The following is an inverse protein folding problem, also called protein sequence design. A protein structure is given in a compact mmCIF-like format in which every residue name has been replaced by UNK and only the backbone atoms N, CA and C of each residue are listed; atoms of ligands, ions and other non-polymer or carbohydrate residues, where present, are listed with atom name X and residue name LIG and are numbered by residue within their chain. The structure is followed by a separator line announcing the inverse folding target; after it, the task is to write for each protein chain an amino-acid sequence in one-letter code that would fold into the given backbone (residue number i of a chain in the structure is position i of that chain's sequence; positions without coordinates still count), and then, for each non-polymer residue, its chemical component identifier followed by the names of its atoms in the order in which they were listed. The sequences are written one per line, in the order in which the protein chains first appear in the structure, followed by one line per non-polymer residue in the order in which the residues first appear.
data_IF_640636461370
#
_entry.id   IF_640636461370
#
_cell.length_a   1.000
_cell.length_b   1.000
_cell.length_c   1.000
_cell.angle_alpha   90.00
_cell.angle_beta   90.00
_cell.angle_gamma   90.00
#
_symmetry.space_group_name_H-M   'P 1'
#
loop_
_entity.id
_entity.type
_entity.pdbx_description
1 polymer ?
#
# COMPACT_ATOMS: atom_id res chain seq x y z
N UNK A 1 37.53 -5.70 0.96
CA UNK A 1 37.22 -5.49 -0.63
C UNK A 1 38.75 -5.24 -1.29
N UNK A 2 38.71 -6.54 -1.90
CA UNK A 2 39.71 -6.23 -3.25
C UNK A 2 39.74 -4.69 -3.58
N UNK A 3 40.74 -4.08 -3.60
CA UNK A 3 40.66 -2.89 -4.10
C UNK A 3 41.29 -2.70 -5.59
N UNK A 4 40.17 -2.23 -6.71
CA UNK A 4 40.49 -2.39 -7.84
C UNK A 4 41.31 -0.91 -8.26
N UNK A 5 42.06 -0.72 -9.87
CA UNK A 5 42.15 0.79 -9.99
C UNK A 5 40.93 1.22 -10.60
N UNK A 6 39.47 0.85 -10.71
CA UNK A 6 38.86 1.35 -10.78
C UNK A 6 37.51 2.20 -10.19
N UNK A 7 38.68 2.09 -9.14
CA UNK A 7 37.26 1.92 -7.63
C UNK A 7 36.91 3.60 -7.51
N UNK A 8 37.86 4.57 -8.60
CA UNK A 8 37.42 5.88 -8.23
C UNK A 8 35.90 6.02 -8.94
N UNK A 9 35.21 5.57 -9.86
CA UNK A 9 34.05 5.74 -10.27
C UNK A 9 33.12 5.83 -9.76
N UNK A 10 33.44 5.46 -8.40
CA UNK A 10 32.37 5.72 -6.77
C UNK A 10 31.82 7.08 -6.64
N UNK A 11 33.37 7.74 -6.97
CA UNK A 11 33.13 9.25 -6.13
C UNK A 11 32.43 9.97 -7.47
N UNK A 12 31.75 9.48 -8.49
CA UNK A 12 30.88 10.00 -9.33
C UNK A 12 29.23 9.73 -9.06
N UNK A 13 29.01 8.77 -8.24
CA UNK A 13 27.73 8.59 -7.23
C UNK A 13 27.66 9.80 -6.17
N UNK A 14 26.62 10.40 -6.14
CA UNK A 14 25.96 11.66 -5.57
C UNK A 14 25.46 11.12 -4.57
N UNK A 15 25.62 11.71 -3.05
CA UNK A 15 24.70 11.40 -1.81
C UNK A 15 23.61 11.41 -2.77
N UNK A 16 22.41 10.35 -1.99
CA UNK A 16 21.20 11.20 -2.05
C UNK A 16 20.15 10.47 -0.78
N UNK A 17 20.79 10.39 0.16
CA UNK A 17 20.42 10.25 1.64
C UNK A 17 19.60 11.51 2.08
N UNK A 18 18.85 11.47 2.68
CA UNK A 18 17.94 12.26 3.22
C UNK A 18 17.98 12.72 4.91
N UNK A 19 17.83 13.36 5.37
CA UNK A 19 17.79 13.72 6.44
C UNK A 19 17.14 13.05 7.29
N UNK A 20 17.98 12.37 8.92
CA UNK A 20 17.41 12.05 9.51
C UNK A 20 15.91 12.56 10.75
N UNK A 21 15.12 11.57 11.28
CA UNK A 21 14.18 12.00 12.00
C UNK A 21 13.20 13.28 11.32
N UNK A 22 13.18 12.98 9.82
CA UNK A 22 12.17 13.53 9.24
C UNK A 22 11.31 12.73 8.54
N UNK A 23 9.96 12.62 8.15
CA UNK A 23 9.03 11.95 7.33
C UNK A 23 9.60 11.85 5.89
N UNK A 24 9.12 10.62 5.78
CA UNK A 24 8.99 10.35 4.15
C UNK A 24 7.83 9.83 3.60
N UNK A 25 7.46 10.40 2.54
CA UNK A 25 6.15 10.00 1.77
C UNK A 25 7.09 9.51 0.51
N UNK A 26 6.28 8.37 0.09
CA UNK A 26 6.64 8.03 -2.00
C UNK A 26 5.22 7.96 -1.84
N UNK A 27 5.20 8.72 -2.74
CA UNK A 27 4.25 8.96 -4.16
C UNK A 27 3.84 7.89 -5.42
N UNK A 28 3.90 7.19 -5.59
CA UNK A 28 3.83 6.84 -7.06
C UNK A 28 2.61 7.12 -8.10
N UNK A 29 2.45 7.20 -9.42
CA UNK A 29 1.65 8.02 -10.28
C UNK A 29 1.43 6.60 -11.62
N UNK A 30 0.36 6.54 -11.89
CA UNK A 30 0.33 5.71 -13.31
C UNK A 30 0.13 6.67 -14.42
N UNK A 31 1.67 6.23 -15.35
CA UNK A 31 1.92 6.76 -16.72
C UNK A 31 0.81 6.34 -17.39
N UNK A 32 0.24 7.25 -17.78
CA UNK A 32 -0.87 7.16 -19.06
C UNK A 32 -2.02 6.61 -18.89
N UNK A 33 -2.31 6.41 -17.81
CA UNK A 33 -3.52 5.34 -16.97
C UNK A 33 -4.79 5.52 -17.86
N UNK A 34 -4.83 7.12 -18.58
CA UNK A 34 -6.63 6.96 -19.16
C UNK A 34 -6.50 6.15 -20.53
N UNK A 35 -5.01 6.36 -20.93
CA UNK A 35 -5.07 5.23 -22.21
C UNK A 35 -5.35 3.73 -22.12
N UNK A 36 -4.47 3.40 -20.90
CA UNK A 36 -4.63 1.80 -20.46
C UNK A 36 -6.05 1.75 -19.79
N UNK A 37 -6.61 2.67 -18.82
CA UNK A 37 -7.69 2.15 -18.65
C UNK A 37 -9.28 2.01 -20.25
N UNK A 38 -8.89 2.65 -20.94
CA UNK A 38 -9.49 2.64 -22.43
C UNK A 38 -9.31 0.99 -22.96
N UNK A 39 -7.76 0.79 -22.77
CA UNK A 39 -7.61 -0.18 -23.84
C UNK A 39 -7.95 -1.60 -22.93
N UNK A 40 -7.94 -1.69 -22.02
CA UNK A 40 -8.28 -2.64 -20.76
C UNK A 40 -10.19 -3.02 -20.49
N UNK A 41 -10.61 -1.49 -21.24
CA UNK A 41 -12.26 -1.80 -20.99
C UNK A 41 -12.74 -1.26 -19.52
N UNK A 42 -11.78 -0.40 -18.79
CA UNK A 42 -12.52 -0.28 -17.24
C UNK A 42 -13.84 0.36 -17.42
N UNK A 43 -14.66 0.06 -16.18
CA UNK A 43 -15.97 0.75 -16.38
C UNK A 43 -16.08 2.08 -15.68
N UNK A 44 -16.78 3.06 -16.38
CA UNK A 44 -16.81 4.75 -15.85
C UNK A 44 -18.27 4.35 -15.38
N UNK A 45 -18.05 5.41 -14.10
CA UNK A 45 -17.00 6.47 -14.16
C UNK A 45 -15.93 5.95 -13.07
N UNK A 46 -16.36 4.64 -12.50
CA UNK A 46 -15.18 4.00 -11.60
C UNK A 46 -15.00 2.36 -12.26
N UNK A 47 -13.61 1.51 -11.72
CA UNK A 47 -14.04 0.11 -12.15
C UNK A 47 -13.60 -0.27 -10.52
N UNK A 48 -14.50 -1.07 -9.73
CA UNK A 48 -14.03 -1.30 -8.28
C UNK A 48 -12.71 -2.34 -8.41
N UNK A 49 -12.46 -3.20 -9.54
CA UNK A 49 -12.08 -4.79 -9.71
C UNK A 49 -10.46 -3.66 -10.03
N UNK A 50 -10.30 -2.35 -10.95
CA UNK A 50 -9.33 -1.68 -11.44
C UNK A 50 -8.76 -0.86 -10.15
N UNK A 51 -9.80 -0.80 -9.26
CA UNK A 51 -9.26 0.68 -7.51
C UNK A 51 -8.85 -1.10 -6.70
N UNK A 52 -9.09 -2.03 -6.96
CA UNK A 52 -9.34 -3.14 -6.15
C UNK A 52 -7.36 -3.51 -6.28
N UNK A 53 -7.49 -3.63 -7.17
CA UNK A 53 -5.85 -4.27 -8.06
C UNK A 53 -4.40 -3.31 -7.34
N UNK A 54 -5.50 -2.02 -7.19
CA UNK A 54 -4.13 -1.00 -6.96
C UNK A 54 -3.99 -1.17 -5.66
N UNK A 55 -5.19 -1.44 -5.03
CA UNK A 55 -5.29 -1.90 -3.60
C UNK A 55 -4.73 -3.09 -3.05
N UNK A 56 -4.76 -4.08 -3.86
CA UNK A 56 -3.43 -5.61 -3.67
C UNK A 56 -2.39 -5.19 -3.84
N UNK A 57 -1.86 -4.51 -5.08
CA UNK A 57 -0.33 -3.67 -5.12
C UNK A 57 -0.25 -2.94 -3.97
N UNK A 58 -0.63 -2.73 -3.11
CA UNK A 58 -0.31 -1.34 -2.51
C UNK A 58 -0.23 -2.61 -1.02
N UNK A 59 -1.24 -3.05 -0.82
CA UNK A 59 -1.02 -4.17 0.33
C UNK A 59 -0.01 -5.14 0.56
N UNK A 60 0.62 -5.01 -1.11
CA UNK A 60 1.92 -6.06 -1.19
C UNK A 60 3.03 -5.17 -0.98
N UNK A 61 2.98 -4.18 -0.90
CA UNK A 61 4.28 -3.31 -0.44
C UNK A 61 4.45 -2.69 0.97
N UNK A 62 2.83 -2.42 1.45
CA UNK A 62 2.99 -2.69 2.73
C UNK A 62 3.11 -3.78 3.80
N UNK A 63 2.93 -5.12 3.09
CA UNK A 63 3.61 -6.68 3.60
C UNK A 63 4.87 -6.44 3.53
N UNK A 64 5.48 -6.42 2.48
CA UNK A 64 7.23 -6.13 2.18
C UNK A 64 7.72 -5.47 2.46
N UNK A 65 7.36 -4.13 3.14
CA UNK A 65 8.03 -3.06 3.83
C UNK A 65 7.49 -2.42 5.98
N UNK A 66 6.64 -3.95 6.03
CA UNK A 66 6.15 -4.21 7.34
C UNK A 66 7.21 -3.53 8.47
N UNK A 67 7.19 -2.70 9.01
CA UNK A 67 7.46 -1.85 10.08
C UNK A 67 8.24 -0.49 9.67
N UNK A 68 8.32 -0.35 8.41
CA UNK A 68 8.92 0.83 7.67
C UNK A 68 8.14 1.58 7.57
N UNK A 69 6.99 1.11 6.77
CA UNK A 69 5.38 1.85 6.29
C UNK A 69 4.60 1.81 7.14
N UNK A 70 4.10 2.86 7.24
CA UNK A 70 3.30 3.30 8.62
C UNK A 70 2.04 2.99 7.96
N UNK A 71 1.74 3.80 6.93
CA UNK A 71 0.26 4.21 6.10
C UNK A 71 0.39 4.13 4.82
N UNK A 72 -0.19 3.92 4.22
CA UNK A 72 -0.93 4.06 2.37
C UNK A 72 -2.10 4.47 2.15
N UNK A 73 -1.96 5.44 1.27
CA UNK A 73 -3.12 6.33 0.77
C UNK A 73 -3.46 6.36 -1.12
N UNK A 74 -4.27 5.46 -1.25
CA UNK A 74 -4.74 5.24 -2.95
C UNK A 74 -5.95 5.88 -3.23
N UNK A 75 -5.63 7.01 -4.31
CA UNK A 75 -7.10 7.00 -5.26
C UNK A 75 -6.77 7.02 -6.82
N UNK A 76 -7.94 6.61 -7.47
CA UNK A 76 -7.64 6.26 -9.08
C UNK A 76 -6.71 5.17 -9.15
N UNK A 77 -5.25 6.35 -9.91
CA UNK A 77 -4.17 4.96 -10.25
C UNK A 77 -2.81 5.87 -9.28
N UNK A 78 -3.01 6.79 -8.57
CA UNK A 78 -2.10 7.54 -7.68
C UNK A 78 -1.94 6.45 -6.16
N UNK A 79 -0.77 6.37 -5.57
CA UNK A 79 -0.90 5.64 -4.19
C UNK A 79 0.49 6.09 -3.34
N UNK A 80 0.29 6.76 -2.30
CA UNK A 80 1.08 7.09 -1.43
C UNK A 80 1.29 6.58 0.12
N UNK A 81 3.14 6.23 0.06
CA UNK A 81 2.89 5.58 1.16
C UNK A 81 3.80 6.45 2.07
N UNK A 82 3.57 6.57 3.57
CA UNK A 82 4.06 7.14 4.30
C UNK A 82 4.94 6.35 5.26
N UNK A 83 6.60 6.28 4.89
CA UNK A 83 7.10 6.10 6.24
C UNK A 83 7.46 6.91 7.13
N UNK A 84 7.80 5.31 8.18
CA UNK A 84 8.23 6.01 9.58
C UNK A 84 9.37 7.09 9.92
N UNK A 85 9.18 7.98 10.85
CA UNK A 85 10.01 8.86 10.79
C UNK A 85 11.41 8.69 11.08
N UNK A 86 11.46 7.61 11.72
CA UNK A 86 12.99 7.16 11.91
C UNK A 86 13.16 5.57 11.59
N UNK A 87 12.33 5.58 10.00
CA UNK A 87 12.61 4.86 8.61
C UNK A 87 14.44 4.78 8.75
N UNK A 88 14.94 3.81 8.70
CA UNK A 88 16.46 3.38 8.20
C UNK A 88 16.70 2.30 6.73
N UNK A 89 15.20 1.98 6.33
CA UNK A 89 15.34 1.70 5.00
C UNK A 89 16.25 2.30 3.86
N UNK A 90 17.52 1.46 3.53
CA UNK A 90 18.28 1.65 2.76
C UNK A 90 19.03 2.44 2.94
N UNK A 91 19.38 2.76 4.34
CA UNK A 91 20.01 4.11 4.62
C UNK A 91 19.65 5.30 4.26
N UNK A 92 18.16 5.58 4.52
CA UNK A 92 17.31 6.54 3.89
C UNK A 92 18.24 6.90 2.38
N UNK A 93 17.93 6.07 1.58
CA UNK A 93 18.92 7.00 0.04
C UNK A 93 17.37 6.71 -0.78
N UNK A 94 17.39 8.38 -0.99
CA UNK A 94 16.60 8.55 -2.23
C UNK A 94 15.90 7.66 -3.38
N UNK A 95 16.69 7.34 -3.98
CA UNK A 95 17.09 6.65 -5.37
C UNK A 95 16.47 5.26 -4.98
N UNK A 96 16.70 4.43 -3.63
CA UNK A 96 16.90 3.17 -3.10
C UNK A 96 15.54 2.97 -3.19
N UNK A 97 14.37 3.57 -2.18
CA UNK A 97 13.42 3.88 -1.58
C UNK A 97 12.38 3.63 -2.67
N UNK A 98 12.46 4.59 -3.54
CA UNK A 98 11.33 5.59 -4.18
C UNK A 98 11.66 4.00 -5.67
N UNK A 99 12.23 3.65 -6.14
CA UNK A 99 12.89 2.67 -6.78
C UNK A 99 12.27 1.58 -6.55
N UNK A 100 12.67 1.32 -5.49
CA UNK A 100 12.11 -0.40 -4.57
C UNK A 100 10.57 -0.30 -4.75
N UNK A 101 10.22 0.41 -3.87
CA UNK A 101 8.46 0.77 -3.66
C UNK A 101 8.12 0.41 -5.08
N UNK A 102 8.18 1.56 -6.28
CA UNK A 102 7.97 1.66 -7.42
C UNK A 102 7.85 0.09 -8.03
N UNK A 103 8.73 -0.75 -8.17
CA UNK A 103 9.41 -1.51 -8.52
C UNK A 103 8.56 -3.04 -7.92
N UNK A 104 8.16 -2.94 -6.75
CA UNK A 104 7.42 -3.59 -5.97
C UNK A 104 5.85 -3.62 -6.14
N UNK A 105 5.43 -2.26 -6.18
CA UNK A 105 4.12 -2.58 -6.43
C UNK A 105 3.94 -2.83 -7.85
N UNK A 106 4.15 -2.39 -8.83
CA UNK A 106 4.75 -2.12 -10.40
C UNK A 106 4.57 -3.67 -10.83
N UNK A 107 5.29 -4.85 -10.05
CA UNK A 107 5.58 -5.96 -10.40
C UNK A 107 4.23 -6.88 -9.40
N UNK A 108 3.58 -6.43 -8.22
CA UNK A 108 2.49 -6.83 -7.80
C UNK A 108 1.22 -6.87 -8.59
N UNK A 109 1.30 -5.91 -9.03
CA UNK A 109 -0.07 -5.01 -9.90
C UNK A 109 0.02 -6.15 -11.16
N UNK A 110 0.78 -6.24 -12.19
CA UNK A 110 0.89 -7.08 -13.09
C UNK A 110 0.74 -8.27 -12.78
N UNK A 111 1.45 -9.01 -11.60
CA UNK A 111 1.35 -10.59 -10.98
C UNK A 111 -0.07 -10.88 -10.74
N UNK A 112 -1.01 -9.46 -9.98
CA UNK A 112 -2.04 -10.14 -9.38
C UNK A 112 -3.03 -9.74 -10.59
N UNK A 113 -2.65 -8.71 -11.79
CA UNK A 113 -3.99 -9.07 -12.77
C UNK A 113 -4.93 -9.93 -13.31
N UNK A 114 -4.36 -10.74 -13.56
CA UNK A 114 -5.49 -12.16 -14.11
C UNK A 114 -6.42 -12.88 -12.85
N UNK A 115 -6.07 -12.38 -11.53
CA UNK A 115 -6.71 -12.78 -10.39
C UNK A 115 -8.05 -11.85 -10.07
N UNK A 116 -8.01 -10.52 -10.76
CA UNK A 116 -9.05 -9.37 -10.59
C UNK A 116 -9.82 -9.19 -11.97
N UNK A 117 -8.86 -9.77 -13.60
CA UNK A 117 -9.61 -9.30 -14.68
C UNK A 117 -9.36 -10.93 -15.66
N UNK A 118 -9.82 -11.96 -14.87
CA UNK A 118 -9.31 -13.91 -15.36
C UNK A 118 -9.86 -13.53 -16.98
N UNK A 119 -10.58 -12.69 -17.67
CA UNK A 119 -11.68 -12.87 -19.08
C UNK A 119 -10.66 -11.58 -19.85
N UNK A 120 -9.66 -10.60 -19.16
CA UNK A 120 -9.25 -9.29 -19.75
C UNK A 120 -8.28 -9.57 -19.59
N UNK A 121 -6.97 -10.23 -21.07
CA UNK A 121 -5.90 -10.57 -20.65
C UNK A 121 -4.66 -9.01 -20.82
N UNK A 122 -3.86 -8.67 -19.92
CA UNK A 122 -3.39 -7.51 -19.91
C UNK A 122 -2.98 -7.08 -21.22
N UNK A 123 -3.08 -5.98 -22.14
CA UNK A 123 -2.87 -5.62 -23.42
C UNK A 123 -0.79 -5.37 -23.33
N UNK A 124 -0.60 -4.32 -22.15
CA UNK A 124 0.57 -4.26 -22.13
C UNK A 124 0.68 -4.06 -21.05
N UNK A 125 2.30 -3.67 -20.14
CA UNK A 125 2.72 -3.73 -19.04
C UNK A 125 2.31 -2.14 -18.61
N UNK A 126 1.63 -2.05 -17.78
CA UNK A 126 1.94 -0.64 -17.11
C UNK A 126 2.55 0.11 -16.28
N UNK A 127 3.01 1.42 -16.50
CA UNK A 127 4.35 2.11 -15.76
C UNK A 127 3.88 3.23 -14.68
N UNK A 128 4.59 2.87 -13.98
CA UNK A 128 4.27 3.72 -12.85
C UNK A 128 5.82 4.83 -12.41
N UNK A 129 5.82 5.90 -12.37
CA UNK A 129 6.23 6.98 -11.73
C UNK A 129 6.24 6.92 -10.25
N UNK A 130 7.42 7.54 -9.82
CA UNK A 130 7.19 7.91 -8.13
C UNK A 130 8.43 8.95 -7.57
N UNK A 131 8.13 9.62 -6.74
CA UNK A 131 8.50 10.59 -5.98
C UNK A 131 8.69 10.94 -4.58
N UNK A 132 9.83 10.71 -3.74
CA UNK A 132 9.89 10.69 -2.72
C UNK A 132 9.92 12.54 -2.10
N UNK A 133 8.99 12.26 -1.22
CA UNK A 133 8.84 14.13 -0.58
C UNK A 133 9.03 13.80 1.00
N UNK A 134 9.91 15.08 1.43
CA UNK A 134 10.66 14.87 3.16
C UNK A 134 9.91 16.00 3.66
N UNK A 135 9.14 15.60 4.82
CA UNK A 135 8.35 16.34 5.44
C UNK A 135 9.07 17.12 6.91
N UNK A 136 8.69 17.91 7.73
CA UNK A 136 9.66 18.08 8.56
C UNK A 136 8.76 17.98 9.86
N UNK A 137 7.11 17.79 10.03
CA UNK A 137 6.61 17.97 11.12
C UNK A 137 5.50 16.88 10.72
N UNK A 138 4.64 16.13 11.76
CA UNK A 138 3.36 15.33 11.49
C UNK A 138 2.46 16.38 11.38
N UNK A 139 2.13 17.58 11.27
CA UNK A 139 0.99 18.28 10.94
C UNK A 139 1.02 18.75 9.40
N UNK A 140 2.16 18.50 8.85
CA UNK A 140 2.54 18.82 7.62
C UNK A 140 2.18 17.53 6.98
N UNK A 141 2.26 16.35 7.32
CA UNK A 141 2.14 15.05 6.75
C UNK A 141 0.23 14.75 6.69
N UNK A 142 -0.32 14.99 7.82
CA UNK A 142 -1.59 15.55 8.04
C UNK A 142 -1.93 16.01 6.99
N UNK A 143 -1.76 17.42 6.46
CA UNK A 143 -2.03 18.29 5.64
C UNK A 143 -1.97 17.43 3.98
N UNK A 144 -0.43 17.11 3.89
CA UNK A 144 -0.53 16.16 2.06
C UNK A 144 -1.46 15.28 2.52
N UNK A 145 -2.02 14.29 3.62
CA UNK A 145 -3.06 13.53 3.11
C UNK A 145 -4.41 13.64 2.99
N UNK A 146 -4.39 14.84 4.07
CA UNK A 146 -5.93 15.76 3.72
C UNK A 146 -5.99 16.26 2.27
N UNK A 147 -4.96 16.40 1.54
CA UNK A 147 -5.10 17.19 0.43
C UNK A 147 -5.19 16.53 -0.51
N UNK A 148 -4.46 15.35 -0.53
CA UNK A 148 -4.77 13.98 -1.55
C UNK A 148 -6.66 13.15 -1.31
N UNK A 149 -6.82 13.53 -0.13
CA UNK A 149 -8.39 13.15 0.05
C UNK A 149 -9.39 14.05 -0.29
N UNK A 150 -9.13 15.11 -0.54
CA UNK A 150 -9.31 16.42 -0.89
C UNK A 150 -9.84 16.26 -2.46
N UNK A 151 -8.35 16.12 -3.15
CA UNK A 151 -8.27 16.35 -4.73
C UNK A 151 -9.04 14.34 -5.09
N UNK A 152 -9.40 13.43 -4.06
CA UNK A 152 -9.84 12.44 -4.89
C UNK A 152 -11.35 13.06 -4.87
N UNK A 153 -11.93 13.35 -3.58
CA UNK A 153 -13.35 13.82 -3.84
C UNK A 153 -14.13 14.62 -5.19
N UNK A 154 -12.85 15.77 -5.44
CA UNK A 154 -12.91 16.65 -6.75
C UNK A 154 -12.80 15.96 -7.85
N UNK A 155 -11.54 15.10 -7.68
CA UNK A 155 -11.99 14.48 -9.35
C UNK A 155 -12.66 13.50 -9.59
N UNK A 156 -13.17 12.31 -8.30
CA UNK A 156 -14.30 11.65 -8.31
C UNK A 156 -15.65 12.17 -8.88
N UNK A 157 -15.63 13.93 -7.77
CA UNK A 157 -17.36 14.22 -8.21
C UNK A 157 -17.15 15.23 -9.95
N UNK A 158 -16.02 15.13 -10.65
CA UNK A 158 -15.77 15.85 -11.32
C UNK A 158 -15.90 14.25 -12.62
N UNK A 159 -15.54 13.24 -12.63
CA UNK A 159 -15.41 12.12 -13.33
C UNK A 159 -16.59 11.78 -13.47
N UNK A 160 -17.65 11.62 -11.98
CA UNK A 160 -18.73 10.89 -12.07
C UNK A 160 -19.74 12.13 -13.19
N UNK A 161 -19.71 13.45 -12.79
CA UNK A 161 -20.18 14.13 -13.67
C UNK A 161 -20.41 14.04 -15.08
N UNK A 162 -19.00 14.13 -15.23
CA UNK A 162 -18.45 13.93 -16.76
C UNK A 162 -19.10 12.77 -17.28
N UNK A 163 -19.20 11.48 -16.80
CA UNK A 163 -19.55 10.43 -17.56
C UNK A 163 -21.26 10.25 -17.36
N UNK A 164 -21.55 10.89 -16.12
CA UNK A 164 -23.44 11.19 -16.69
C UNK A 164 -24.10 11.39 -17.19
N UNK A 165 -23.22 13.13 -18.21
CA UNK A 165 -23.32 13.52 -18.72
C UNK A 165 -23.17 12.76 -20.42
N UNK A 166 -22.31 12.33 -21.12
CA UNK A 166 -22.04 11.83 -21.58
C UNK A 166 -23.02 9.60 -22.07
N UNK A 167 -22.52 8.96 -20.96
CA UNK A 167 -23.46 7.97 -20.87
C UNK A 167 -25.12 8.09 -20.88
N UNK A 168 -25.09 8.98 -19.79
CA UNK A 168 -27.01 9.30 -19.68
C UNK A 168 -27.37 10.27 -20.12
N UNK A 169 -26.62 11.29 -20.28
CA UNK A 169 -26.88 12.46 -20.85
C UNK A 169 -26.92 12.60 -22.62
N UNK A 170 -26.16 11.20 -23.55
CA UNK A 170 -25.98 11.34 -24.95
C UNK A 170 -25.03 12.19 -25.47
N UNK A 171 -24.02 12.83 -24.28
CA UNK A 171 -23.44 14.22 -24.77
C UNK A 171 -22.17 13.92 -25.46
N UNK A 172 -21.39 14.27 -26.21
CA UNK A 172 -19.90 13.86 -26.53
C UNK A 172 -18.93 14.05 -25.40
N UNK A 173 -17.48 13.67 -25.63
CA UNK A 173 -16.50 14.11 -24.27
C UNK A 173 -16.16 15.27 -24.22
N UNK A 174 -16.73 16.02 -25.71
CA UNK A 174 -16.42 17.46 -25.98
C UNK A 174 -17.47 18.55 -25.29
N UNK A 175 -18.61 18.03 -25.31
CA UNK A 175 -19.73 18.74 -25.00
C UNK A 175 -19.72 18.75 -24.02
N UNK A 176 -19.67 17.42 -22.85
CA UNK A 176 -19.35 17.65 -21.30
C UNK A 176 -18.54 17.97 -20.38
N UNK A 177 -17.19 17.97 -21.05
CA UNK A 177 -16.05 19.18 -21.00
C UNK A 177 -16.54 20.35 -20.95
N UNK A 178 -17.16 20.63 -22.11
CA UNK A 178 -17.69 22.24 -22.16
C UNK A 178 -18.53 22.57 -20.92
N UNK A 179 -19.81 22.12 -20.70
CA UNK A 179 -20.51 21.78 -19.63
C UNK A 179 -20.07 21.76 -18.49
N UNK A 180 -18.98 21.01 -18.30
CA UNK A 180 -18.35 21.24 -17.25
C UNK A 180 -17.21 22.27 -16.68
N UNK A 181 -17.29 23.18 -17.54
CA UNK A 181 -16.11 24.17 -17.90
C UNK A 181 -16.55 25.56 -16.51
N UNK A 182 -16.23 25.74 -15.69
CA UNK A 182 -16.19 27.12 -14.68
C UNK A 182 -17.41 26.50 -13.67
N UNK A 183 -17.71 25.23 -13.70
CA UNK A 183 -19.05 24.59 -12.71
C UNK A 183 -17.95 24.46 -10.64
N UNK A 184 -18.78 24.81 -10.29
CA UNK A 184 -18.53 24.93 -8.96
C UNK A 184 -19.48 23.12 -8.39
N UNK A 185 -18.51 22.39 -7.21
CA UNK A 185 -18.86 21.44 -6.63
C UNK A 185 -20.13 20.89 -6.55
N UNK A 186 -21.03 22.34 -6.06
CA UNK A 186 -22.98 21.91 -5.83
C UNK A 186 -22.98 22.06 -7.13
N UNK A 187 -23.04 22.67 -8.20
CA UNK A 187 -23.49 22.41 -9.56
C UNK A 187 -23.20 21.43 -10.20
N UNK A 188 -22.55 20.36 -10.08
CA UNK A 188 -22.17 19.10 -10.15
C UNK A 188 -23.30 18.16 -9.66
N UNK A 189 -23.74 18.50 -8.24
CA UNK A 189 -24.12 17.76 -7.63
C UNK A 189 -25.54 17.86 -8.18
N UNK A 190 -26.28 18.99 -8.68
CA UNK A 190 -27.32 19.25 -9.14
C UNK A 190 -27.45 19.11 -10.35
N UNK A 191 -26.57 18.65 -11.14
CA UNK A 191 -26.72 17.51 -12.69
C UNK A 191 -26.58 16.25 -12.37
N UNK A 192 -25.65 15.78 -11.30
CA UNK A 192 -25.85 14.51 -11.05
C UNK A 192 -27.29 14.02 -10.49
N UNK A 193 -27.74 14.73 -9.87
CA UNK A 193 -29.25 15.01 -9.19
C UNK A 193 -30.35 14.71 -10.40
N UNK A 194 -30.29 15.38 -10.98
CA UNK A 194 -30.93 15.49 -12.67
C UNK A 194 -30.88 13.84 -13.47
N UNK A 195 -29.51 13.37 -13.54
CA UNK A 195 -29.91 11.89 -13.76
C UNK A 195 -29.92 10.70 -12.64
N UNK A 196 -30.62 11.16 -11.12
CA UNK A 196 -31.16 10.25 -10.30
C UNK A 196 -30.07 10.03 -9.22
N UNK A 197 -29.00 10.38 -9.35
CA UNK A 197 -27.52 9.98 -8.65
C UNK A 197 -26.99 10.70 -7.59
N UNK A 198 -27.52 10.29 -6.62
CA UNK A 198 -26.92 10.95 -5.38
C UNK A 198 -25.50 10.44 -4.66
N UNK A 199 -24.69 11.88 -5.59
CA UNK A 199 -22.94 11.81 -5.15
C UNK A 199 -22.69 10.84 -3.34
N UNK A 200 -23.54 10.99 -2.58
CA UNK A 200 -23.20 10.97 -1.24
C UNK A 200 -23.42 9.96 -0.67
N UNK A 201 -24.00 8.38 -1.67
CA UNK A 201 -24.69 7.28 -1.60
C UNK A 201 -23.53 6.02 -2.74
N UNK A 202 -22.73 7.11 -3.43
CA UNK A 202 -22.25 6.25 -4.48
C UNK A 202 -20.54 5.43 -3.04
N UNK A 203 -19.86 4.87 -3.50
CA UNK A 203 -19.33 3.90 -2.29
C UNK A 203 -18.11 5.11 -2.21
N UNK A 204 -18.10 4.47 -0.63
CA UNK A 204 -16.73 5.17 0.07
C UNK A 204 -15.31 5.03 -0.43
N UNK A 205 -15.07 3.86 -1.12
CA UNK A 205 -14.31 3.95 -2.11
C UNK A 205 -13.94 4.93 -2.73
N UNK A 206 -14.52 5.06 -3.88
CA UNK A 206 -14.83 6.39 -4.61
C UNK A 206 -14.63 7.61 -4.26
N UNK A 207 -15.31 7.90 -3.34
CA UNK A 207 -15.60 9.46 -2.57
C UNK A 207 -14.22 9.59 -1.80
N UNK A 208 -13.70 8.71 -1.25
CA UNK A 208 -12.66 9.06 -0.19
C UNK A 208 -11.48 8.21 0.10
N UNK A 209 -11.34 7.54 -1.34
CA UNK A 209 -9.97 6.38 -1.65
C UNK A 209 -9.98 5.64 -0.86
N UNK A 210 -8.67 4.84 -0.78
CA UNK A 210 -8.32 3.72 0.38
C UNK A 210 -7.33 3.96 0.95
N UNK A 211 -7.64 3.81 2.21
CA UNK A 211 -6.28 4.24 3.13
C UNK A 211 -5.90 2.49 3.77
N UNK A 212 -4.70 2.67 3.86
CA UNK A 212 -4.29 1.32 4.04
C UNK A 212 -3.52 1.47 5.75
N UNK A 213 -3.56 0.80 6.83
CA UNK A 213 -3.02 0.99 7.91
C UNK A 213 -2.67 -0.04 9.22
N UNK A 214 -1.49 -0.13 9.45
CA UNK A 214 -1.69 -1.60 10.46
C UNK A 214 -2.14 -0.56 11.53
N UNK A 215 -2.94 -2.33 12.07
CA UNK A 215 -3.77 -2.08 13.32
C UNK A 215 -3.45 -3.05 13.93
N UNK A 216 -3.45 -2.88 15.91
CA UNK A 216 -2.92 -3.96 16.48
C UNK A 216 -4.42 -4.23 16.76
N UNK A 217 -4.44 -5.76 16.61
CA UNK A 217 -5.63 -6.65 17.33
C UNK A 217 -5.46 -6.66 18.74
N UNK A 218 -6.40 -6.06 19.46
CA UNK A 218 -6.58 -6.40 21.01
C UNK A 218 -7.18 -7.69 21.12
N UNK A 219 -6.34 -9.02 20.91
CA UNK A 219 -6.49 -9.81 21.39
C UNK A 219 -7.21 -10.04 23.16
N UNK A 220 -8.22 -9.48 23.00
CA UNK A 220 -9.03 -9.74 24.63
C UNK A 220 -8.28 -11.26 25.96
N UNK A 221 -7.79 -10.76 26.45
CA UNK A 221 -7.18 -11.56 26.59
C UNK A 221 -8.54 -12.16 27.71
N UNK A 222 -8.42 -13.20 27.61
CA UNK A 222 -9.65 -13.98 28.28
C UNK A 222 -9.26 -13.90 30.01
N UNK A 223 -10.39 -13.07 30.48
CA UNK A 223 -10.78 -12.64 31.79
C UNK A 223 -11.93 -14.14 32.25
N UNK A 224 -10.75 -15.27 32.95
CA UNK A 224 -11.90 -16.07 33.61
C UNK A 224 -12.15 -15.19 35.20
N UNK A 225 -13.46 -14.97 34.52
CA UNK A 225 -14.32 -14.23 35.95
C UNK A 225 -14.98 -15.70 36.24
N UNK A 226 -14.84 -16.27 37.04
CA UNK A 226 -15.96 -16.82 37.89
C UNK A 226 -17.03 -16.39 38.51
N UNK A 227 -17.81 -16.42 38.07
CA UNK A 227 -19.55 -16.12 39.10
C UNK A 227 -20.36 -16.40 38.83
N UNK A 228 -21.00 -17.29 39.04
CA UNK A 228 -22.45 -18.31 39.07
C UNK A 228 -23.34 -17.36 39.41
N UNK A 229 -24.87 -16.90 38.34
CA UNK A 229 -25.75 -16.94 38.75
C UNK A 229 -27.04 -17.10 37.93
N UNK A 230 -28.16 -17.89 38.28
CA UNK A 230 -28.88 -18.40 37.89
C UNK A 230 -29.77 -17.71 37.16
N UNK A 231 -30.87 -18.76 36.18
CA UNK A 231 -32.02 -17.95 35.90
C UNK A 231 -32.56 -17.42 34.41
N UNK A 232 -33.03 -17.93 33.51
CA UNK A 232 -33.74 -18.78 33.24
C UNK A 232 -34.86 -18.11 32.36
N UNK A 233 -35.54 -18.71 31.50
CA UNK A 233 -36.60 -19.48 30.83
C UNK A 233 -36.57 -19.22 29.46
N UNK A 234 -36.81 -20.20 28.49
CA UNK A 234 -37.62 -20.51 27.63
C UNK A 234 -37.38 -19.73 25.92
N UNK A 235 -36.71 -20.65 24.88
CA UNK A 235 -37.63 -21.41 24.00
C UNK A 235 -38.62 -20.67 23.06
N UNK A 236 -38.44 -20.60 21.75
CA UNK A 236 -38.86 -21.30 20.83
C UNK A 236 -38.01 -21.43 19.64
N UNK A 237 -38.65 -22.85 19.68
CA UNK A 237 -37.53 -23.63 17.62
C UNK A 237 -38.70 -23.20 16.78
N UNK A 238 -38.04 -23.11 15.64
CA UNK A 238 -38.65 -23.25 14.24
C UNK A 238 -37.83 -23.98 13.47
N UNK A 239 -38.04 -25.10 12.92
CA UNK A 239 -37.34 -26.66 11.85
C UNK A 239 -38.12 -26.09 10.94
N UNK A 240 -36.89 -26.60 9.54
CA UNK A 240 -37.46 -26.82 8.31
C UNK A 240 -35.96 -26.69 7.59
N UNK A 241 -35.51 -27.28 6.61
CA UNK A 241 -35.97 -28.63 6.06
C UNK A 241 -34.34 -28.54 5.21
N UNK A 242 -34.07 -29.68 5.39
CA UNK A 242 -32.89 -30.57 4.96
C UNK A 242 -33.33 -30.96 3.07
N UNK A 243 -32.65 -30.78 2.01
CA UNK A 243 -33.19 -31.21 1.01
C UNK A 243 -31.40 -31.72 0.25
N UNK A 244 -30.99 -32.94 0.49
CA UNK A 244 -30.08 -33.17 -0.61
C UNK A 244 -30.66 -34.17 -1.63
N UNK A 245 -29.86 -33.77 -2.98
CA UNK A 245 -29.71 -34.50 -3.88
C UNK A 245 -27.94 -34.87 -4.62
N UNK A 246 -27.66 -36.19 -4.89
CA UNK A 246 -26.76 -36.76 -4.83
C UNK A 246 -27.17 -36.73 -6.45
N UNK A 247 -26.14 -36.87 -7.50
CA UNK A 247 -26.25 -37.66 -8.57
C UNK A 247 -24.72 -38.28 -8.91
N UNK A 248 -24.43 -39.44 -8.66
CA UNK A 248 -23.11 -40.26 -9.61
C UNK A 248 -23.07 -40.15 -10.69
N UNK A 249 -22.21 -39.78 -11.90
CA UNK A 249 -22.05 -40.33 -13.46
C UNK A 249 -20.46 -40.67 -13.69
N UNK A 250 -20.42 -42.02 -13.62
CA UNK A 250 -19.19 -42.51 -14.18
C UNK A 250 -18.53 -42.54 -15.45
N UNK A 251 -16.81 -42.14 -16.45
CA UNK A 251 -16.81 -43.04 -17.21
C UNK A 251 -15.78 -42.38 -17.83
N UNK A 252 -14.51 -43.15 -17.67
CA UNK A 252 -13.75 -43.79 -18.56
C UNK A 252 -13.08 -42.54 -19.48
N UNK A 253 -11.68 -42.42 -19.32
CA UNK A 253 -10.68 -43.33 -19.69
C UNK A 253 -9.90 -43.52 -21.21
N UNK A 254 -8.75 -43.02 -21.17
CA UNK A 254 -7.31 -43.69 -22.07
C UNK A 254 -6.37 -42.81 -21.54
N UNK A 255 -5.68 -43.65 -21.08
CA UNK A 255 -3.97 -44.05 -21.79
C UNK A 255 -2.91 -42.30 -21.68
N UNK A 256 -2.14 -42.21 -20.65
CA UNK A 256 -0.74 -42.78 -20.76
C UNK A 256 0.20 -42.48 -21.54
N UNK A 257 0.92 -41.88 -22.41
CA UNK A 257 2.45 -42.05 -22.55
C UNK A 257 3.41 -42.17 -21.45
N UNK A 258 3.92 -42.92 -20.78
CA UNK A 258 5.80 -42.54 -19.96
C UNK A 258 6.30 -42.06 -20.86
N UNK A 259 7.50 -41.01 -20.44
CA UNK A 259 8.96 -40.73 -21.23
C UNK A 259 9.72 -40.54 -19.76
N UNK A 260 10.76 -41.48 -20.03
CA UNK A 260 11.89 -42.07 -18.69
C UNK A 260 12.57 -40.73 -18.31
N UNK A 261 12.79 -41.11 -16.79
CA UNK A 261 13.91 -40.34 -16.07
C UNK A 261 14.85 -40.69 -16.69
N UNK A 262 15.88 -39.71 -17.03
CA UNK A 262 16.74 -40.25 -16.82
C UNK A 262 18.20 -39.08 -15.84
N UNK A 263 17.77 -39.78 -14.48
CA UNK A 263 18.83 -39.50 -13.55
C UNK A 263 20.55 -38.45 -14.18
N UNK A 264 20.54 -37.57 -13.91
CA UNK A 264 22.18 -37.24 -13.87
C UNK A 264 21.94 -36.22 -12.31
N UNK A 265 22.95 -36.72 -11.63
CA UNK A 265 23.21 -35.73 -10.89
C UNK A 265 24.56 -34.40 -11.13
N UNK A 266 23.89 -33.61 -11.04
CA UNK A 266 25.13 -32.45 -10.96
C UNK A 266 24.48 -31.50 -10.24
N UNK A 267 24.68 -30.89 -8.73
CA UNK A 267 25.71 -29.85 -8.82
C UNK A 267 24.38 -28.93 -8.08
N UNK A 268 24.41 -28.95 -6.64
CA UNK A 268 23.70 -27.97 -6.02
C UNK A 268 25.15 -27.05 -6.23
N UNK A 269 24.99 -25.67 -6.96
CA UNK A 269 25.17 -24.20 -7.01
C UNK A 269 24.37 -23.66 -6.60
N UNK A 270 24.43 -22.62 -5.31
CA UNK A 270 24.01 -21.49 -5.08
C UNK A 270 23.24 -20.77 -5.69
N UNK A 271 22.15 -20.58 -4.93
CA UNK A 271 21.41 -19.58 -5.35
C UNK A 271 22.08 -18.32 -4.54
N UNK A 272 23.05 -17.70 -5.18
CA UNK A 272 24.19 -16.45 -5.24
C UNK A 272 23.45 -15.66 -4.56
N UNK A 273 23.29 -15.43 -3.15
CA UNK A 273 23.09 -14.45 -2.31
C UNK A 273 23.82 -12.86 -2.90
N UNK A 274 22.67 -12.19 -3.76
CA UNK A 274 23.69 -10.70 -4.15
C UNK A 274 23.90 -10.02 -2.81
N UNK A 275 25.14 -10.44 -2.23
CA UNK A 275 25.76 -9.58 -1.10
C UNK A 275 25.41 -8.12 -1.59
N UNK A 276 24.66 -7.35 -1.27
CA UNK A 276 24.25 -6.01 -0.55
C UNK A 276 25.86 -6.03 -0.33
N UNK A 277 26.93 -5.29 -0.94
CA UNK A 277 28.04 -4.65 0.13
C UNK A 277 27.71 -4.23 1.06
N UNK A 278 28.29 -4.68 2.63
CA UNK A 278 27.94 -4.60 4.06
C UNK A 278 29.30 -3.54 3.95
N UNK A 279 28.82 -2.35 4.19
CA UNK A 279 29.70 -1.67 4.19
C UNK A 279 30.26 -1.99 5.82
N UNK A 280 31.79 -2.07 5.69
CA UNK A 280 32.64 -2.40 6.98
C UNK A 280 32.28 -1.43 7.95
N UNK A 281 32.79 -1.99 9.51
CA UNK A 281 32.53 -1.06 10.16
C UNK A 281 33.83 0.09 10.18
N UNK A 282 34.45 -0.01 9.62
CA UNK A 282 35.91 0.76 9.47
C UNK A 282 35.00 2.31 8.29
N UNK A 283 34.85 1.56 6.82
CA UNK A 283 34.08 2.59 6.47
C UNK A 283 33.03 3.44 6.50
N UNK A 284 32.30 2.91 7.47
CA UNK A 284 31.06 3.43 8.38
C UNK A 284 32.13 4.34 9.49
N UNK A 285 32.71 4.13 10.26
CA UNK A 285 33.47 4.91 11.10
C UNK A 285 34.20 5.66 10.59
N UNK A 286 34.83 5.87 9.40
CA UNK A 286 35.59 6.88 8.92
C UNK A 286 34.17 7.94 8.02
N UNK A 287 33.32 7.57 7.63
CA UNK A 287 32.47 8.15 7.10
C UNK A 287 31.67 9.14 7.95
N UNK A 288 31.25 9.16 9.67
CA UNK A 288 30.88 9.25 10.13
C UNK A 288 32.06 10.28 11.33
N UNK A 289 33.32 9.99 11.40
CA UNK A 289 33.99 10.46 11.90
C UNK A 289 34.20 9.80 13.30
N UNK A 290 33.66 8.88 13.33
CA UNK A 290 33.36 8.12 14.91
C UNK A 290 34.54 6.75 14.88
N UNK A 291 34.60 6.18 15.86
CA UNK A 291 35.76 4.84 16.16
C UNK A 291 34.91 3.91 15.72
N UNK A 292 35.93 2.92 14.97
CA UNK A 292 35.29 1.68 14.73
C UNK A 292 34.08 0.66 15.97
N UNK A 293 34.59 0.71 17.24
CA UNK A 293 34.19 0.17 18.33
C UNK A 293 32.45 1.55 18.31
N UNK A 294 32.66 2.35 18.20
CA UNK A 294 31.52 3.69 18.51
C UNK A 294 30.51 3.19 17.18
N UNK A 295 30.68 2.67 15.68
CA UNK A 295 30.06 2.39 15.04
C UNK A 295 29.57 1.08 15.02
N UNK A 296 29.99 -0.19 15.46
CA UNK A 296 29.77 -1.43 16.02
C UNK A 296 28.71 -1.37 17.32
N UNK A 297 29.11 -0.66 18.46
CA UNK A 297 27.76 -0.39 19.15
C UNK A 297 26.63 0.83 19.21
N UNK A 298 26.86 1.35 18.01
CA UNK A 298 25.28 1.83 17.11
C UNK A 298 24.80 1.02 16.42
N UNK A 299 25.35 -0.03 15.41
CA UNK A 299 24.81 -0.83 14.28
C UNK A 299 23.96 -2.18 15.45
N UNK A 300 24.48 -2.50 16.70
CA UNK A 300 23.94 -3.25 17.59
C UNK A 300 23.04 -2.75 18.24
N UNK A 301 23.16 -1.39 18.79
CA UNK A 301 21.65 -0.36 18.93
C UNK A 301 20.67 -0.83 18.25
N UNK A 302 21.16 -0.29 17.32
CA UNK A 302 19.79 -0.28 15.95
C UNK A 302 19.19 -1.79 15.39
N UNK A 303 20.09 -2.81 15.50
CA UNK A 303 19.72 -4.08 15.17
C UNK A 303 18.84 -4.78 16.29
N UNK A 304 19.25 -4.46 17.34
CA UNK A 304 18.70 -4.81 18.81
C UNK A 304 17.05 -3.80 18.72
N UNK A 305 17.10 -2.94 18.43
CA UNK A 305 15.80 -1.91 18.41
C UNK A 305 15.23 -2.50 16.85
N UNK A 306 16.11 -2.80 16.05
CA UNK A 306 14.79 -3.72 14.76
C UNK A 306 14.49 -5.10 14.83
N UNK A 307 14.78 -5.26 16.00
CA UNK A 307 14.37 -6.82 16.21
C UNK A 307 12.97 -6.47 17.01
N UNK A 308 13.43 -6.09 18.35
CA UNK A 308 12.45 -5.61 19.11
C UNK A 308 10.72 -4.83 18.29
N UNK A 309 11.33 -4.23 17.24
CA UNK A 309 10.28 -3.17 16.00
C UNK A 309 9.69 -5.22 15.58
N UNK A 310 10.14 -5.59 14.89
CA UNK A 310 9.62 -6.72 14.39
C UNK A 310 8.87 -7.74 15.34
N UNK A 311 9.54 -7.64 16.30
CA UNK A 311 8.74 -8.93 17.45
C UNK A 311 6.98 -8.31 17.60
N UNK A 312 7.24 -6.48 17.80
CA UNK A 312 6.13 -5.76 18.45
C UNK A 312 5.23 -5.54 17.30
N UNK A 313 5.86 -5.86 15.50
CA UNK A 313 4.52 -5.69 14.53
C UNK A 313 4.52 -7.06 13.96
N UNK A 314 4.40 -8.49 14.93
CA UNK A 314 4.23 -9.40 14.61
C UNK A 314 2.78 -9.50 15.09
N UNK A 315 1.90 -8.77 15.95
CA UNK A 315 0.50 -8.43 16.31
C UNK A 315 -0.11 -7.34 15.51
N UNK A 316 0.45 -6.84 14.57
CA UNK A 316 -0.07 -6.51 13.61
C UNK A 316 -0.93 -6.50 12.18
N UNK A 317 -2.26 -6.35 12.13
CA UNK A 317 -3.03 -6.55 10.97
C UNK A 317 -3.12 -5.77 10.10
N UNK A 318 -3.11 -5.25 8.83
CA UNK A 318 -3.03 -4.50 7.60
C UNK A 318 -4.56 -4.36 7.22
N UNK A 319 -5.29 -3.40 7.56
CA UNK A 319 -6.42 -2.35 7.93
C UNK A 319 -6.52 -2.44 6.50
N UNK A 320 -7.65 -2.27 5.32
CA UNK A 320 -8.22 -1.39 4.40
C UNK A 320 -9.47 -0.39 5.03
N UNK A 321 -9.56 0.73 4.88
CA UNK A 321 -10.20 1.68 5.06
C UNK A 321 -10.99 2.63 4.10
N UNK A 322 -11.97 3.02 4.06
CA UNK A 322 -12.47 3.99 3.25
C UNK A 322 -13.32 4.79 3.74
N UNK A 323 -12.31 5.75 4.74
CA UNK A 323 -13.18 6.73 5.53
C UNK A 323 -12.67 8.42 5.64
N UNK A 324 -13.00 8.69 6.53
CA UNK A 324 -12.99 10.26 6.18
C UNK A 324 -11.07 10.61 7.13
N UNK A 325 -10.08 10.92 6.32
CA UNK A 325 -8.76 11.07 6.75
C UNK A 325 -8.52 12.80 6.96
N UNK A 326 -9.39 13.49 6.17
CA UNK A 326 -9.18 15.27 6.55
C UNK A 326 -9.52 15.40 8.35
N UNK A 327 -10.42 14.79 9.11
CA UNK A 327 -11.18 15.00 9.99
C UNK A 327 -9.96 14.17 11.23
N UNK A 328 -10.08 15.32 12.57
CA UNK A 328 -8.75 14.54 13.76
C UNK A 328 -9.03 13.16 14.28
N UNK A 329 -10.34 12.72 13.60
CA UNK A 329 -10.54 11.41 14.78
C UNK A 329 -9.99 10.11 13.78
N UNK A 330 -9.85 10.27 12.22
CA UNK A 330 -8.48 9.06 11.94
C UNK A 330 -7.01 9.15 12.68
N UNK A 331 -6.75 10.41 13.04
CA UNK A 331 -5.21 10.57 13.48
C UNK A 331 -5.52 10.53 14.73
N UNK A 332 -6.23 10.30 15.58
CA UNK A 332 -6.54 10.40 17.31
C UNK A 332 -6.29 8.47 17.53
N UNK A 333 -6.70 7.71 16.37
CA UNK A 333 -7.33 6.37 16.65
C UNK A 333 -5.78 5.70 16.42
N UNK A 334 -5.05 6.42 14.95
CA UNK A 334 -3.99 5.78 14.09
C UNK A 334 -2.85 5.74 14.12
N UNK A 335 -3.00 7.18 15.20
CA UNK A 335 -1.37 7.81 15.39
C UNK A 335 -0.08 6.49 16.17
N UNK A 336 0.52 6.22 15.32
CA UNK A 336 1.48 5.09 15.75
C UNK A 336 1.81 6.29 16.76
N UNK A 337 1.79 5.67 18.76
CA UNK A 337 2.07 6.11 18.83
C UNK A 337 3.63 6.95 19.21
N UNK A 338 3.98 7.91 19.31
CA UNK A 338 4.76 9.00 19.40
C UNK A 338 6.31 7.72 20.32
N UNK A 339 7.09 7.38 19.51
CA UNK A 339 8.59 6.83 20.72
C UNK A 339 8.62 8.12 21.63
N UNK A 340 8.09 7.68 22.82
CA UNK A 340 8.61 8.29 23.97
C UNK A 340 10.08 8.60 24.06
N UNK A 341 10.51 9.92 23.64
CA UNK A 341 11.35 10.40 23.22
C UNK A 341 11.59 10.65 24.80
N UNK A 342 12.91 9.62 25.30
CA UNK A 342 13.59 9.88 27.09
C UNK A 342 13.34 11.53 26.14
N UNK A 343 13.57 12.43 27.10
CA UNK A 343 14.07 13.46 27.54
C UNK A 343 15.07 13.26 28.46
N UNK A 344 16.28 13.62 28.03
CA UNK A 344 17.81 13.90 29.06
C UNK A 344 17.26 14.48 30.03
N UNK A 345 16.83 13.74 31.42
CA UNK A 345 17.46 14.64 32.56
C UNK A 345 18.33 15.09 32.44
N UNK A 346 18.19 16.81 32.57
CA UNK A 346 19.81 17.52 32.77
C UNK A 346 19.89 17.09 34.15
N UNK A 347 20.85 16.50 34.63
CA UNK A 347 21.10 16.63 35.63
C UNK A 347 22.25 17.84 35.97
N UNK A 348 21.52 18.72 36.59
CA UNK A 348 22.25 19.76 37.35
C UNK A 348 23.46 19.40 37.73
#
# INVERSE_FOLDING_TARGET
MAGTKFAYVRNFELPDAVLPSTYMVVRIDGKGFHKFSKAHAFAKPNDPLALELMNEAARHVMAQLKGQVTMAFGESDEYSFLLRRDATLYSRRTSKITTHIVSLFTSAYVFSWSRFFPTTPLQYPPTFDGRLVVYPSTEIVRDYFKWRQADTHINNLYNTTFWALVLQGGQTESEATETLRGTFSRDKHEILWRFGINYDRLEAMFRKGTTLVWYRSVVEGSRTSTSSASAGTKADAIEGSRTSTSTTGSGTGTEADAIEETSSSTARQGVGQVDAQRETLEDEAAREGITPAHAAKRRAKAEKQRRKRLESAHDLELVTLHCDIIGDAFWSISAPAPAEVDEPQDEM
#
